data_IF_649875740287
#
_entry.id   IF_649875740287
#
_cell.length_a   1.000
_cell.length_b   1.000
_cell.length_c   1.000
_cell.angle_alpha   90.00
_cell.angle_beta   90.00
_cell.angle_gamma   90.00
#
_symmetry.space_group_name_H-M   'P 1'
#
loop_
_entity.id
_entity.type
_entity.pdbx_description
1 polymer ?
#
# COMPACT_ATOMS: atom_id res chain seq x y z
N UNK A 1 -7.29 -3.64 -22.32
CA UNK A 1 -6.76 -4.01 -21.09
C UNK A 1 -5.27 -3.45 -21.21
N UNK A 2 -4.84 -2.39 -20.46
CA UNK A 2 -3.29 -1.95 -20.63
C UNK A 2 -2.39 -3.05 -19.20
N UNK A 3 -1.35 -3.36 -19.81
CA UNK A 3 -0.54 -4.00 -19.19
C UNK A 3 0.01 -3.40 -18.07
N UNK A 4 -0.12 -2.56 -16.89
CA UNK A 4 -0.12 -1.83 -15.93
C UNK A 4 -0.43 -1.99 -14.86
N UNK A 5 -1.78 -2.31 -14.42
CA UNK A 5 -2.51 -2.72 -13.19
C UNK A 5 -2.01 -3.83 -12.77
N UNK A 6 -0.72 -2.97 -11.63
CA UNK A 6 -0.72 -4.36 -10.91
C UNK A 6 -1.67 -3.21 -9.20
N UNK A 7 -2.56 -4.79 -9.36
CA UNK A 7 -3.59 -4.91 -8.65
C UNK A 7 -3.71 -4.19 -7.11
N UNK A 8 -2.27 -4.76 -6.87
CA UNK A 8 -1.29 -4.18 -5.21
C UNK A 8 -1.47 -2.51 -5.15
N UNK A 9 -1.95 -2.23 -5.64
CA UNK A 9 -1.59 -0.53 -5.47
C UNK A 9 -2.75 0.22 -5.51
N UNK A 10 -3.87 -0.12 -5.51
CA UNK A 10 -5.15 0.52 -5.76
C UNK A 10 -5.55 1.94 -4.43
N UNK A 11 -6.28 2.66 -4.74
CA UNK A 11 -6.78 3.25 -3.54
C UNK A 11 -7.63 2.64 -2.84
N UNK A 12 -8.06 2.25 -1.39
CA UNK A 12 -8.44 1.82 -0.47
C UNK A 12 -7.72 0.43 -0.33
N UNK A 13 -6.74 -0.15 -0.44
CA UNK A 13 -5.72 -1.36 -0.41
C UNK A 13 -5.41 -1.33 0.78
N UNK A 14 -5.44 -1.69 1.80
CA UNK A 14 -4.86 -2.32 3.53
C UNK A 14 -3.53 -2.89 3.12
N UNK A 15 -2.63 -1.85 3.98
CA UNK A 15 -1.48 -2.22 3.97
C UNK A 15 -0.58 -2.36 5.30
N UNK A 16 0.81 -2.60 5.81
CA UNK A 16 1.40 -2.43 6.70
C UNK A 16 2.86 -2.44 6.80
N UNK A 17 3.45 -1.21 6.70
CA UNK A 17 5.10 -1.04 6.69
C UNK A 17 5.81 -2.46 7.42
N UNK A 18 6.75 -3.32 6.81
CA UNK A 18 7.31 -4.34 6.99
C UNK A 18 8.56 -4.28 8.51
N UNK A 19 8.88 -2.67 8.29
CA UNK A 19 9.94 -2.46 9.33
C UNK A 19 9.37 -1.32 10.12
N UNK A 20 8.02 -0.74 10.24
CA UNK A 20 7.60 -0.16 11.17
C UNK A 20 6.03 -0.51 11.84
N UNK A 21 6.12 -1.76 12.26
CA UNK A 21 4.62 -2.23 12.82
C UNK A 21 3.94 -1.00 13.66
N UNK A 22 4.84 -0.45 14.70
CA UNK A 22 4.12 0.53 14.82
C UNK A 22 3.55 1.59 14.54
N UNK A 23 3.54 1.69 13.44
CA UNK A 23 2.52 2.94 12.42
C UNK A 23 1.44 2.12 12.19
N UNK A 24 0.84 1.04 12.81
CA UNK A 24 -0.50 -0.20 12.52
C UNK A 24 -0.89 -0.25 10.87
N UNK A 25 -1.79 -0.36 10.76
CA UNK A 25 -2.49 -0.38 9.24
C UNK A 25 -2.58 0.72 8.29
N UNK A 26 -2.35 0.91 7.18
CA UNK A 26 -2.17 1.84 6.45
C UNK A 26 -3.55 1.49 4.95
N UNK A 27 -3.93 2.82 4.86
CA UNK A 27 -5.00 2.47 3.30
C UNK A 27 -4.32 3.28 2.82
N UNK A 28 -3.68 2.68 1.59
CA UNK A 28 -3.86 3.52 0.41
C UNK A 28 -4.51 4.59 -0.11
N UNK A 29 -3.78 5.89 -0.22
CA UNK A 29 -4.93 6.82 -1.01
C UNK A 29 -4.45 6.74 -2.21
N UNK A 30 -3.69 7.08 -2.62
CA UNK A 30 -3.12 7.18 -3.95
C UNK A 30 -1.67 6.66 -4.60
N UNK A 31 -1.51 7.11 -5.72
CA UNK A 31 0.10 5.76 -6.19
C UNK A 31 -0.25 6.52 -7.14
N UNK A 32 0.90 7.50 -7.37
CA UNK A 32 1.75 7.54 -8.21
C UNK A 32 3.14 7.34 -8.90
N UNK A 33 3.28 6.62 -9.91
CA UNK A 33 4.44 5.91 -10.40
C UNK A 33 4.46 4.55 -9.07
N UNK A 34 5.53 4.39 -9.08
CA UNK A 34 6.64 3.89 -7.35
C UNK A 34 6.39 4.37 -6.29
N UNK A 35 5.55 5.78 -6.20
CA UNK A 35 5.11 6.62 -4.73
C UNK A 35 4.00 6.15 -4.56
N UNK A 36 4.07 5.78 -3.59
CA UNK A 36 2.69 5.21 -2.98
C UNK A 36 2.56 6.22 -1.46
N UNK A 37 1.34 6.78 -1.63
CA UNK A 37 0.78 7.19 -0.73
C UNK A 37 0.02 6.77 0.36
N UNK A 38 0.22 6.57 1.64
CA UNK A 38 -0.57 5.52 2.44
C UNK A 38 -1.00 6.50 4.15
N UNK A 39 -2.27 6.18 4.26
CA UNK A 39 -2.48 6.58 5.90
C UNK A 39 -2.54 5.53 6.71
N UNK A 40 -1.88 5.94 7.64
CA UNK A 40 -1.12 5.12 8.37
C UNK A 40 -1.86 5.50 9.83
N UNK A 41 -2.57 4.47 10.71
CA UNK A 41 -3.39 4.44 11.76
C UNK A 41 -2.85 5.37 12.96
N UNK A 42 -1.20 5.19 13.10
CA UNK A 42 -0.70 5.85 14.05
C UNK A 42 0.66 7.15 13.60
N UNK A 43 0.73 6.46 12.23
CA UNK A 43 1.65 7.79 11.74
C UNK A 43 1.17 9.07 10.61
N UNK A 44 -0.22 8.78 10.40
CA UNK A 44 -0.16 9.49 9.37
C UNK A 44 -0.08 8.82 7.98
N UNK A 45 -0.32 9.99 7.31
CA UNK A 45 0.13 10.09 5.93
C UNK A 45 1.47 10.09 5.25
N UNK A 46 1.97 9.16 5.23
CA UNK A 46 3.28 8.80 4.34
C UNK A 46 3.63 8.44 3.07
N UNK A 47 4.03 8.93 2.46
CA UNK A 47 4.82 8.50 0.61
C UNK A 47 5.59 7.30 1.13
N UNK A 48 5.31 6.39 0.74
CA UNK A 48 6.38 5.06 0.51
C UNK A 48 6.52 4.94 -0.85
N UNK A 49 8.20 4.91 -1.18
CA UNK A 49 8.79 4.14 -2.20
C UNK A 49 8.46 2.62 -2.57
N UNK A 50 7.69 2.50 -3.07
CA UNK A 50 7.46 1.05 -3.69
C UNK A 50 8.79 0.18 -4.57
N UNK A 51 9.86 0.84 -4.75
CA UNK A 51 11.08 0.22 -5.26
C UNK A 51 12.09 0.27 -4.14
N UNK A 52 11.41 0.85 -3.46
CA UNK A 52 12.79 0.55 -1.71
C UNK A 52 12.22 -0.31 -0.73
N UNK A 53 10.84 -0.03 -0.50
CA UNK A 53 9.99 -1.23 0.39
C UNK A 53 8.79 -1.51 -0.25
N UNK A 54 8.78 -2.78 0.22
CA UNK A 54 7.48 -3.60 -0.33
C UNK A 54 6.79 -3.77 0.75
N UNK A 55 5.48 -3.11 0.15
CA UNK A 55 4.39 -3.31 1.99
C UNK A 55 3.59 -4.44 2.00
N UNK A 56 3.15 -4.88 2.67
CA UNK A 56 2.45 -6.34 3.04
C UNK A 56 1.04 -5.66 2.76
N UNK A 57 0.45 -6.47 2.48
CA UNK A 57 -1.21 -6.37 2.24
C UNK A 57 -2.11 -7.20 3.24
N UNK A 58 -2.79 -6.69 3.99
CA UNK A 58 -3.51 -7.17 5.04
C UNK A 58 -5.45 -7.67 4.69
N UNK A 59 -5.58 -7.87 3.30
CA UNK A 59 -6.66 -7.91 3.01
C UNK A 59 -6.35 -9.08 2.33
N UNK A 60 -7.83 -9.92 2.18
CA UNK A 60 -8.08 -10.51 0.69
C UNK A 60 -7.61 -10.55 -0.39
N UNK A 61 -6.39 -11.39 -1.01
CA UNK A 61 -6.00 -10.76 -1.97
C UNK A 61 -7.08 -10.99 -3.20
N UNK A 62 -7.17 -9.48 -4.24
CA UNK A 62 -8.36 -9.90 -5.10
C UNK A 62 -8.25 -10.85 -6.11
N UNK A 63 -7.58 -11.46 -6.06
CA UNK A 63 -7.46 -12.95 -7.12
C UNK A 63 -7.21 -13.94 -6.57
N UNK A 64 -8.11 -14.17 -5.32
CA UNK A 64 -8.15 -15.39 -4.27
C UNK A 64 -9.69 -15.47 -4.52
N UNK A 65 -10.32 -14.97 -4.99
CA UNK A 65 -11.49 -15.17 -5.88
C UNK A 65 -12.23 -15.63 -6.87
#
# INVERSE_FOLDING_TARGET
>A
MGPFSDPFLEPGVLVRHPTQEDWGLGQVQSVAGRKVTVNFEHAGKQVIDASVVRLVFVGDDPRAS
#
